data_IF_817099495510
#
_entry.id   IF_817099495510
#
_cell.length_a   1.000
_cell.length_b   1.000
_cell.length_c   1.000
_cell.angle_alpha   90.00
_cell.angle_beta   90.00
_cell.angle_gamma   90.00
#
_symmetry.space_group_name_H-M   'P 1'
#
loop_
_entity.id
_entity.type
_entity.pdbx_description
1 polymer ?
#
# COMPACT_ATOMS: atom_id res chain seq x y z
N UNK A 1 7.78 -0.47 4.51
CA UNK A 1 7.90 0.99 5.84
C UNK A 1 8.28 2.73 5.53
N UNK A 2 9.17 2.28 4.35
CA UNK A 2 9.99 3.60 3.48
C UNK A 2 8.96 4.54 3.21
N UNK A 3 7.93 4.17 2.37
CA UNK A 3 7.00 5.13 1.59
C UNK A 3 6.24 5.93 2.52
N UNK A 4 5.84 5.52 3.38
CA UNK A 4 5.00 6.65 4.35
C UNK A 4 5.37 7.30 4.87
N UNK A 5 7.20 7.49 5.47
CA UNK A 5 7.59 8.12 5.71
C UNK A 5 7.95 9.18 4.66
N UNK A 6 8.24 8.94 3.16
CA UNK A 6 8.57 10.01 2.57
C UNK A 6 7.62 10.83 2.58
N UNK A 7 5.70 10.34 2.05
CA UNK A 7 5.14 10.87 1.91
C UNK A 7 4.63 11.45 3.51
N UNK A 8 5.32 11.43 4.78
CA UNK A 8 4.95 12.30 6.02
C UNK A 8 6.16 13.62 5.81
N UNK A 9 7.20 13.10 5.36
CA UNK A 9 8.26 14.41 4.80
C UNK A 9 8.20 15.79 3.87
N UNK A 10 7.25 15.10 2.64
CA UNK A 10 6.28 15.98 1.61
C UNK A 10 5.10 16.55 2.24
N UNK A 11 4.70 15.93 3.41
CA UNK A 11 3.48 16.36 3.44
C UNK A 11 3.77 17.76 4.62
N UNK A 12 4.84 17.61 5.47
CA UNK A 12 5.66 18.22 6.49
C UNK A 12 5.83 19.47 5.56
N UNK A 13 6.79 19.15 4.72
CA UNK A 13 7.59 20.60 4.20
C UNK A 13 6.31 21.28 3.18
N UNK A 14 5.24 20.41 2.57
CA UNK A 14 3.96 21.66 2.21
C UNK A 14 3.64 22.36 3.04
N UNK A 15 3.12 21.82 4.45
CA UNK A 15 2.54 22.12 5.42
C UNK A 15 3.07 23.45 6.17
N UNK A 16 4.54 23.74 5.79
CA UNK A 16 5.26 25.11 6.28
C UNK A 16 5.51 25.61 5.40
N UNK A 17 5.67 25.48 3.94
CA UNK A 17 5.38 25.84 2.75
C UNK A 17 4.59 26.75 3.00
N UNK A 18 2.67 26.47 3.23
CA UNK A 18 1.57 26.99 2.73
C UNK A 18 1.59 27.97 4.35
N UNK A 19 2.15 27.91 5.36
CA UNK A 19 2.30 28.62 6.48
C UNK A 19 3.72 29.85 6.50
N UNK A 20 3.93 30.05 5.46
CA UNK A 20 5.50 30.76 5.46
C UNK A 20 6.25 30.40 6.71
N UNK A 21 6.58 29.57 7.27
CA UNK A 21 7.10 28.55 8.60
C UNK A 21 8.61 28.21 8.01
N UNK A 22 9.62 28.72 8.82
CA UNK A 22 10.67 28.00 8.26
C UNK A 22 11.27 27.21 9.44
N UNK A 23 12.39 26.78 9.68
CA UNK A 23 12.95 26.02 10.70
C UNK A 23 13.36 26.50 11.46
N UNK A 24 13.78 27.86 10.99
CA UNK A 24 14.37 29.13 12.51
C UNK A 24 13.15 29.37 13.39
N UNK A 25 12.02 29.16 12.90
CA UNK A 25 11.24 29.94 13.96
C UNK A 25 10.68 28.70 15.08
N UNK A 26 11.38 27.18 14.87
CA UNK A 26 11.49 26.54 15.73
C UNK A 26 9.77 26.14 16.78
N UNK A 27 8.80 26.24 15.02
CA UNK A 27 7.64 25.83 15.87
C UNK A 27 7.41 24.54 15.63
N UNK A 28 6.71 24.01 16.87
CA UNK A 28 6.50 22.47 17.39
C UNK A 28 5.71 21.81 16.17
N UNK A 29 5.69 20.74 15.93
CA UNK A 29 5.38 19.96 14.74
C UNK A 29 3.26 19.97 15.04
N UNK A 30 2.98 19.54 16.16
CA UNK A 30 2.34 19.60 16.61
C UNK A 30 0.85 20.88 16.38
N UNK A 31 1.91 22.37 16.33
CA UNK A 31 1.18 23.38 16.29
C UNK A 31 0.89 24.16 15.11
N UNK A 32 2.09 23.07 13.81
CA UNK A 32 1.73 23.17 12.16
C UNK A 32 0.29 22.11 12.23
N UNK A 33 0.30 21.31 12.90
CA UNK A 33 -1.06 20.44 12.39
C UNK A 33 -2.29 20.96 13.06
N UNK A 34 -2.23 21.90 14.05
CA UNK A 34 -3.51 22.31 14.61
C UNK A 34 -3.64 23.70 13.90
N UNK A 35 -3.07 24.48 13.01
CA UNK A 35 -3.20 25.27 11.89
C UNK A 35 -3.74 24.56 10.70
N UNK A 36 -3.12 23.50 10.13
CA UNK A 36 -3.52 23.25 8.91
C UNK A 36 -4.82 22.00 8.84
N UNK A 37 -4.90 22.06 10.09
CA UNK A 37 -6.09 20.81 9.68
C UNK A 37 -6.22 19.76 9.35
N UNK A 38 -4.95 19.39 8.21
CA UNK A 38 -4.42 18.41 7.54
C UNK A 38 -4.17 17.17 7.87
N UNK A 39 -5.26 15.88 7.44
CA UNK A 39 -5.01 14.50 7.97
C UNK A 39 -4.28 13.92 7.53
N UNK A 40 -4.03 12.57 8.06
CA UNK A 40 -2.69 11.94 8.29
C UNK A 40 -2.78 11.24 7.07
N UNK A 41 -1.78 11.49 5.81
CA UNK A 41 -2.02 11.23 4.47
C UNK A 41 -1.62 9.28 4.54
N UNK A 42 -1.18 8.89 5.30
CA UNK A 42 -0.88 7.56 5.99
C UNK A 42 -2.13 6.45 6.02
N UNK A 43 -2.94 7.53 6.66
CA UNK A 43 -4.81 6.84 6.89
C UNK A 43 -5.62 6.56 5.65
N UNK A 44 -5.30 8.30 5.27
CA UNK A 44 -5.89 8.27 3.66
C UNK A 44 -5.85 7.49 2.79
N UNK A 45 -4.26 7.38 2.27
CA UNK A 45 -3.85 5.93 1.61
C UNK A 45 -4.29 4.94 2.09
N UNK A 46 -4.74 4.45 3.59
CA UNK A 46 -4.99 3.13 3.76
C UNK A 46 -6.38 2.96 3.86
N UNK A 47 -7.06 4.28 3.54
CA UNK A 47 -8.51 4.07 3.47
C UNK A 47 -8.89 3.71 1.95
N UNK A 48 -7.89 4.74 1.47
CA UNK A 48 -8.27 4.39 0.09
C UNK A 48 -7.94 3.08 -0.99
N UNK A 49 -6.66 1.89 0.01
CA UNK A 49 -6.38 0.69 -0.05
C UNK A 49 -7.75 0.00 0.08
N UNK A 50 -8.30 -0.08 1.42
CA UNK A 50 -9.21 -0.50 1.44
C UNK A 50 -10.44 -0.14 0.94
N UNK A 51 -10.92 0.77 0.17
CA UNK A 51 -11.93 1.05 -0.62
C UNK A 51 -11.48 0.65 -2.02
N UNK A 52 -10.71 0.74 -2.63
CA UNK A 52 -9.95 -0.12 -3.84
C UNK A 52 -10.19 -1.47 -3.57
N UNK A 53 -9.88 -2.16 -2.60
CA UNK A 53 -10.27 -3.74 -1.95
C UNK A 53 -11.36 -3.66 -2.55
N UNK A 54 -12.57 -3.13 -1.43
CA UNK A 54 -13.72 -3.76 -1.35
C UNK A 54 -14.37 -3.18 -2.64
N UNK A 55 -14.09 -2.68 -3.65
CA UNK A 55 -14.04 -2.11 -5.03
C UNK A 55 -14.28 -3.26 -5.79
N UNK A 56 -12.76 -4.12 -5.42
CA UNK A 56 -12.41 -5.42 -6.43
C UNK A 56 -13.24 -6.27 -6.28
N UNK A 57 -13.23 -6.42 -5.08
CA UNK A 57 -14.05 -7.54 -4.37
C UNK A 57 -15.76 -7.79 -4.80
N UNK A 58 -16.67 -6.74 -5.02
CA UNK A 58 -17.56 -6.24 -5.59
C UNK A 58 -17.33 -6.77 -7.22
N UNK A 59 -16.62 -6.48 -7.83
CA UNK A 59 -16.44 -6.35 -9.19
C UNK A 59 -17.00 -7.76 -9.59
N UNK A 60 -17.59 -8.10 -10.26
CA UNK A 60 -18.36 -9.43 -11.38
C UNK A 60 -18.01 -9.82 -12.51
N UNK A 61 -17.17 -8.79 -13.02
CA UNK A 61 -16.69 -9.18 -14.51
C UNK A 61 -15.24 -10.16 -14.54
N UNK A 62 -15.05 -10.71 -13.96
CA UNK A 62 -14.51 -11.91 -13.81
C UNK A 62 -12.68 -11.31 -13.77
N UNK A 63 -12.20 -10.58 -14.02
CA UNK A 63 -10.82 -10.26 -14.98
C UNK A 63 -9.94 -10.20 -13.45
N UNK A 64 -10.16 -10.40 -12.00
CA UNK A 64 -9.33 -9.96 -11.09
C UNK A 64 -10.18 -10.75 -9.82
N UNK A 65 -11.29 -10.67 -9.63
CA UNK A 65 -11.59 -10.88 -8.02
C UNK A 65 -11.85 -11.98 -7.25
N UNK A 66 -11.76 -12.96 -7.91
CA UNK A 66 -11.39 -14.48 -7.20
C UNK A 66 -10.34 -14.55 -7.11
N UNK A 67 -9.76 -14.73 -8.09
CA UNK A 67 -8.13 -14.78 -8.49
C UNK A 67 -7.31 -13.88 -7.38
N UNK A 68 -7.55 -12.72 -7.20
CA UNK A 68 -7.08 -11.81 -6.09
C UNK A 68 -7.28 -12.28 -4.83
N UNK A 69 -8.14 -12.38 -4.53
CA UNK A 69 -8.69 -13.28 -2.93
C UNK A 69 -7.89 -14.51 -2.67
N UNK A 70 -8.31 -15.09 -3.67
CA UNK A 70 -7.80 -16.53 -3.56
C UNK A 70 -6.43 -16.52 -3.66
N UNK A 71 -5.14 -15.48 -3.46
CA UNK A 71 -4.35 -15.52 -4.23
C UNK A 71 -3.09 -15.63 -3.05
N UNK A 72 -2.56 -17.32 -2.65
CA UNK A 72 -2.05 -17.89 -1.67
C UNK A 72 -0.63 -17.65 -1.69
N UNK A 73 0.35 -16.88 -1.17
CA UNK A 73 2.01 -16.94 -2.10
C UNK A 73 2.21 -18.44 -2.01
N UNK A 74 2.59 -18.43 -2.98
CA UNK A 74 3.75 -19.78 -3.43
C UNK A 74 4.84 -19.66 -2.78
N UNK A 75 4.41 -19.49 -1.43
CA UNK A 75 6.17 -19.91 -0.52
C UNK A 75 6.04 -21.73 -0.13
N UNK A 76 6.46 -21.82 -1.87
CA UNK A 76 6.61 -23.67 -1.51
C UNK A 76 7.61 -23.67 -2.98
N UNK A 77 9.17 -24.85 -2.17
CA UNK A 77 9.95 -25.14 -3.49
C UNK A 77 9.02 -26.13 -3.65
N UNK A 78 8.97 -26.00 -5.17
CA UNK A 78 8.50 -27.18 -6.10
C UNK A 78 9.35 -29.08 -5.71
N UNK A 79 9.08 -29.70 -5.16
CA UNK A 79 9.22 -30.82 -4.90
C UNK A 79 9.51 -31.19 -6.64
N UNK A 80 10.52 -31.77 -6.94
CA UNK A 80 10.84 -32.43 -8.33
C UNK A 80 9.86 -33.81 -8.04
N UNK A 81 8.88 -33.64 -8.66
CA UNK A 81 8.07 -35.03 -9.32
C UNK A 81 9.25 -35.46 -10.44
N UNK A 82 9.87 -36.34 -10.06
CA UNK A 82 11.00 -37.50 -11.26
C UNK A 82 9.73 -37.71 -12.06
N UNK A 83 9.66 -37.54 -13.38
CA UNK A 83 8.58 -37.91 -14.31
C UNK A 83 8.70 -39.89 -14.28
N UNK A 84 6.97 -40.18 -13.84
CA UNK A 84 7.06 -41.38 -14.22
C UNK A 84 7.04 -42.25 -16.09
N UNK A 85 8.51 -42.85 -15.84
CA UNK A 85 8.90 -43.33 -17.19
C UNK A 85 7.70 -44.30 -17.38
N UNK A 86 6.86 -44.10 -18.05
CA UNK A 86 5.65 -44.71 -18.82
C UNK A 86 5.96 -44.65 -20.43
N UNK A 87 6.46 -45.46 -20.85
CA UNK A 87 5.58 -46.27 -22.37
C UNK A 87 6.91 -47.05 -23.58
N UNK A 88 6.32 -48.14 -23.33
CA UNK A 88 7.33 -48.85 -23.97
C UNK A 88 6.88 -50.23 -24.51
N UNK A 89 5.66 -50.25 -25.26
CA UNK A 89 5.41 -51.82 -25.47
C UNK A 89 6.32 -52.51 -26.22
N UNK A 90 6.64 -53.93 -25.83
CA UNK A 90 7.03 -55.16 -27.33
C UNK A 90 6.92 -56.16 -26.04
#
# INVERSE_FOLDING_TARGET
MGLVRRLRVTQRAMERATLGVSLRDKIRNVEIRRRTRVTVIAQRVAKLMWQWAGHIVRRRDGRWGPEVLEWQPRTGKRSWSTPDEVDGRH
#
